data_IF_142793366568
#
_entry.id   IF_142793366568
#
_cell.length_a   1.000
_cell.length_b   1.000
_cell.length_c   1.000
_cell.angle_alpha   90.00
_cell.angle_beta   90.00
_cell.angle_gamma   90.00
#
_symmetry.space_group_name_H-M   'P 1'
#
loop_
_entity.id
_entity.type
_entity.pdbx_description
1 polymer ?
#
# COMPACT_ATOMS: atom_id res chain seq x y z
N UNK A 1 53.09 -44.83 -14.62
CA UNK A 1 51.68 -45.24 -15.33
C UNK A 1 51.08 -43.07 -14.80
N UNK A 2 50.66 -42.94 -15.76
CA UNK A 2 50.32 -41.46 -15.62
C UNK A 2 48.70 -41.49 -15.12
N UNK A 3 48.13 -40.87 -13.83
CA UNK A 3 46.71 -40.85 -13.31
C UNK A 3 46.00 -39.29 -13.85
N UNK A 4 45.24 -39.83 -14.79
CA UNK A 4 44.89 -38.42 -15.47
C UNK A 4 44.04 -37.63 -14.14
N UNK A 5 44.06 -36.45 -13.68
CA UNK A 5 43.03 -35.66 -13.49
C UNK A 5 41.95 -35.40 -14.51
N UNK A 6 40.41 -35.77 -13.89
CA UNK A 6 39.56 -35.21 -14.31
C UNK A 6 39.17 -34.05 -13.58
N UNK A 7 39.00 -32.60 -14.19
CA UNK A 7 38.60 -31.91 -13.63
C UNK A 7 36.86 -31.38 -14.32
N UNK A 8 36.29 -31.95 -13.37
CA UNK A 8 34.65 -31.63 -13.30
C UNK A 8 34.73 -30.32 -13.25
N UNK A 9 34.28 -29.86 -14.70
CA UNK A 9 33.49 -28.62 -14.59
C UNK A 9 32.47 -28.25 -13.61
N UNK A 10 31.94 -28.52 -12.42
CA UNK A 10 30.61 -28.26 -12.07
C UNK A 10 29.98 -27.01 -12.43
N UNK A 11 29.51 -26.83 -13.73
CA UNK A 11 28.55 -25.53 -13.81
C UNK A 11 27.50 -25.37 -12.37
N UNK A 12 28.14 -24.39 -11.77
CA UNK A 12 27.20 -23.58 -10.86
C UNK A 12 26.39 -22.81 -11.45
N UNK A 13 25.06 -23.73 -11.63
CA UNK A 13 24.26 -22.60 -12.34
C UNK A 13 23.63 -21.59 -11.24
N UNK A 14 24.29 -20.91 -11.57
CA UNK A 14 24.11 -19.06 -10.98
C UNK A 14 22.59 -19.07 -10.88
N UNK A 15 22.05 -18.34 -10.02
CA UNK A 15 20.53 -18.22 -9.55
C UNK A 15 20.20 -17.13 -10.64
N UNK A 16 19.55 -17.68 -11.46
CA UNK A 16 18.54 -16.86 -12.37
C UNK A 16 17.24 -15.81 -11.55
N UNK A 17 17.83 -15.01 -11.38
CA UNK A 17 16.67 -14.31 -10.83
C UNK A 17 15.25 -14.28 -11.22
N UNK A 18 14.45 -15.20 -10.18
CA UNK A 18 13.06 -15.61 -10.52
C UNK A 18 11.74 -14.28 -10.69
N UNK A 19 12.47 -14.01 -11.85
CA UNK A 19 11.26 -12.86 -12.06
C UNK A 19 9.69 -13.38 -12.62
N UNK A 20 9.87 -14.37 -12.94
CA UNK A 20 9.10 -15.39 -13.49
C UNK A 20 7.86 -15.96 -12.04
N UNK A 21 8.12 -15.66 -11.18
CA UNK A 21 7.55 -16.28 -9.94
C UNK A 21 6.40 -15.98 -9.52
N UNK A 22 6.48 -14.23 -8.66
CA UNK A 22 5.53 -13.64 -8.16
C UNK A 22 4.32 -13.07 -8.77
N UNK A 23 4.23 -13.15 -10.25
CA UNK A 23 3.14 -12.70 -11.08
C UNK A 23 2.03 -13.97 -11.37
N UNK A 24 2.87 -15.22 -11.57
CA UNK A 24 2.30 -16.31 -11.64
C UNK A 24 1.61 -17.13 -10.56
N UNK A 25 2.50 -17.02 -9.65
CA UNK A 25 1.68 -16.89 -8.26
C UNK A 25 0.83 -16.10 -7.72
N UNK A 26 0.56 -14.71 -8.14
CA UNK A 26 -0.36 -14.65 -8.15
C UNK A 26 -1.81 -14.73 -8.47
N UNK A 27 -1.39 -15.02 -10.37
CA UNK A 27 -2.61 -15.30 -10.76
C UNK A 27 -3.03 -16.86 -10.88
N UNK A 28 -2.31 -17.73 -10.12
CA UNK A 28 -2.91 -19.06 -10.19
C UNK A 28 -2.24 -19.34 -8.92
N UNK A 29 -2.46 -18.41 -7.39
CA UNK A 29 -3.29 -18.79 -6.26
C UNK A 29 -4.19 -18.55 -6.03
N UNK A 30 -4.96 -19.86 -5.81
CA UNK A 30 -6.65 -20.00 -5.31
C UNK A 30 -6.64 -19.24 -3.93
N UNK A 31 -5.90 -19.20 -3.30
CA UNK A 31 -6.04 -18.68 -1.64
C UNK A 31 -5.56 -17.30 -1.59
N UNK A 32 -6.47 -16.19 -1.89
CA UNK A 32 -6.36 -14.91 -1.73
C UNK A 32 -6.76 -14.46 -0.55
N UNK A 33 -5.99 -13.56 0.02
CA UNK A 33 -7.05 -12.90 1.32
C UNK A 33 -6.74 -11.77 1.16
N UNK A 34 -8.08 -10.69 0.98
CA UNK A 34 -7.70 -9.43 0.65
C UNK A 34 -7.82 -8.59 1.85
N UNK A 35 -6.85 -7.54 1.91
CA UNK A 35 -6.24 -7.01 3.10
C UNK A 35 -6.13 -5.63 2.65
N UNK A 36 -6.45 -4.56 4.04
CA UNK A 36 -6.32 -2.86 3.62
C UNK A 36 -5.07 -2.77 4.40
N UNK A 37 -4.43 -1.98 4.61
CA UNK A 37 -3.14 -1.19 5.42
C UNK A 37 -3.07 0.15 5.10
N UNK A 38 -3.47 0.52 6.70
CA UNK A 38 -3.52 1.97 6.98
C UNK A 38 -2.27 2.35 7.51
N UNK A 39 -1.43 2.94 6.70
CA UNK A 39 -0.09 3.50 6.51
C UNK A 39 0.57 4.87 7.12
N UNK A 40 1.11 4.96 8.18
CA UNK A 40 1.52 6.34 8.08
C UNK A 40 3.10 6.27 7.83
N UNK A 41 3.25 7.77 7.65
CA UNK A 41 4.83 7.95 7.40
C UNK A 41 5.52 9.52 8.41
N UNK A 42 6.11 9.47 9.23
CA UNK A 42 6.81 10.57 9.63
C UNK A 42 7.28 11.75 9.26
N UNK A 43 6.55 13.43 9.60
CA UNK A 43 7.21 14.32 8.97
C UNK A 43 8.74 14.46 9.35
N UNK A 44 9.46 15.33 8.46
CA UNK A 44 10.91 16.02 8.70
C UNK A 44 10.94 17.39 9.40
N UNK A 45 11.57 17.95 9.85
CA UNK A 45 11.50 19.26 10.31
C UNK A 45 10.55 20.19 9.35
N UNK A 46 10.60 20.09 8.32
CA UNK A 46 9.83 21.22 7.43
C UNK A 46 8.40 20.00 6.50
N UNK A 47 8.26 19.31 7.27
CA UNK A 47 7.42 18.75 7.07
C UNK A 47 6.21 17.87 7.78
N UNK A 48 4.69 17.78 7.70
CA UNK A 48 4.40 17.44 9.14
C UNK A 48 3.81 15.77 8.72
N UNK A 49 4.85 14.88 7.49
CA UNK A 49 4.28 13.33 7.29
C UNK A 49 3.14 13.51 6.18
N UNK A 50 2.70 11.97 6.33
CA UNK A 50 1.61 11.92 5.75
C UNK A 50 0.99 10.03 5.77
N UNK A 51 -0.15 10.00 5.83
CA UNK A 51 -0.42 8.61 5.67
C UNK A 51 -1.61 8.08 4.15
N UNK A 52 -1.28 7.25 4.35
CA UNK A 52 -1.83 6.08 2.72
C UNK A 52 -2.50 5.33 3.25
N UNK A 53 -3.28 4.64 2.63
CA UNK A 53 -4.13 3.47 2.52
C UNK A 53 -3.42 2.42 1.32
N UNK A 54 -3.04 1.06 1.52
CA UNK A 54 -2.71 0.50 0.88
C UNK A 54 -3.62 -0.63 0.65
N UNK A 55 -4.25 -1.26 -0.72
CA UNK A 55 -5.24 -2.41 -1.05
C UNK A 55 -4.32 -3.51 -1.36
N UNK A 56 -4.33 -4.65 -0.96
CA UNK A 56 -3.55 -5.65 -1.54
C UNK A 56 -4.48 -7.08 -1.22
N UNK A 57 -3.47 -7.66 -1.43
CA UNK A 57 -4.17 -9.56 -0.92
C UNK A 57 -2.74 -9.88 -0.53
N UNK A 58 -2.71 -11.21 0.29
CA UNK A 58 -1.93 -11.93 0.83
C UNK A 58 -2.29 -13.08 0.14
N UNK A 59 -1.49 -14.05 -0.91
CA UNK A 59 -1.32 -15.10 -1.19
C UNK A 59 -0.95 -16.34 -0.03
N UNK A 60 -0.71 -17.96 -0.48
CA UNK A 60 -0.32 -18.74 0.25
C UNK A 60 1.10 -18.60 0.71
N UNK A 61 2.00 -18.96 1.78
CA UNK A 61 2.95 -18.65 2.49
C UNK A 61 3.27 -17.57 2.87
N UNK A 62 1.96 -16.66 3.17
CA UNK A 62 2.01 -14.96 3.63
C UNK A 62 2.95 -14.06 2.70
N UNK A 63 2.50 -14.11 1.27
CA UNK A 63 3.66 -13.41 1.06
C UNK A 63 2.37 -12.16 0.66
N UNK A 64 2.51 -11.35 1.03
CA UNK A 64 1.78 -9.78 0.99
C UNK A 64 2.46 -8.90 -0.42
N UNK A 65 1.00 -8.64 -1.37
CA UNK A 65 1.12 -7.86 -2.37
C UNK A 65 0.49 -7.44 -2.26
N UNK A 66 0.89 -5.64 -2.53
CA UNK A 66 0.14 -4.79 -2.31
C UNK A 66 -0.05 -4.18 -4.07
N UNK A 67 -1.72 -4.12 -4.65
CA UNK A 67 -1.79 -4.23 -5.38
C UNK A 67 -2.15 -2.88 -5.77
N UNK A 68 -2.71 -1.82 -4.93
CA UNK A 68 -2.65 -0.03 -5.21
C UNK A 68 -2.18 0.43 -4.18
N UNK A 69 -1.76 1.62 -3.91
CA UNK A 69 -1.79 2.45 -3.00
C UNK A 69 -2.58 4.36 -3.31
N UNK A 70 -3.27 4.40 -2.23
CA UNK A 70 -3.70 5.78 -2.53
C UNK A 70 -2.93 6.78 -1.39
N UNK A 71 -3.10 7.92 -1.70
CA UNK A 71 -2.74 9.14 -1.07
C UNK A 71 -3.33 10.71 -1.44
N UNK A 72 -3.24 11.21 -0.62
CA UNK A 72 -4.09 12.76 -0.73
C UNK A 72 -3.30 14.12 -0.49
N UNK A 73 -3.30 14.56 -1.34
CA UNK A 73 -1.64 15.37 -1.71
C UNK A 73 -2.28 17.04 -1.75
N UNK A 74 -1.53 17.87 -0.96
CA UNK A 74 -2.08 18.97 -1.15
C UNK A 74 -1.89 19.73 -2.60
N UNK A 75 -1.68 19.49 -3.94
CA UNK A 75 -1.19 20.01 -5.27
C UNK A 75 -2.76 19.49 -5.98
N UNK A 76 -3.36 20.83 -6.18
CA UNK A 76 -4.62 21.19 -6.27
C UNK A 76 -5.79 20.19 -5.73
N UNK A 77 -5.23 19.25 -4.34
CA UNK A 77 -5.97 18.50 -3.85
C UNK A 77 -6.53 17.11 -4.95
N UNK A 78 -5.80 16.97 -5.54
CA UNK A 78 -5.56 15.57 -6.37
C UNK A 78 -5.42 14.19 -5.48
N UNK A 79 -6.20 13.53 -5.95
CA UNK A 79 -5.70 11.68 -5.58
C UNK A 79 -4.45 11.71 -5.72
N UNK A 80 -3.21 11.39 -5.88
CA UNK A 80 -2.50 10.69 -6.36
C UNK A 80 -2.15 9.07 -5.96
N UNK A 81 -2.27 8.39 -7.08
CA UNK A 81 -2.37 6.95 -6.67
C UNK A 81 -0.80 6.95 -6.96
N UNK A 82 -0.34 6.09 -5.72
CA UNK A 82 0.87 5.83 -5.90
C UNK A 82 0.92 4.51 -6.45
N UNK A 83 1.33 4.76 -8.26
CA UNK A 83 1.43 3.25 -8.84
C UNK A 83 2.28 2.56 -8.34
N UNK A 84 2.35 1.41 -7.87
CA UNK A 84 2.62 0.21 -7.63
C UNK A 84 1.72 -0.71 -7.99
N UNK A 85 1.91 -1.01 -9.50
CA UNK A 85 0.48 -2.07 -10.13
C UNK A 85 1.35 -2.51 -10.76
N UNK A 86 1.10 -4.13 -10.77
CA UNK A 86 1.45 -5.53 -11.04
C UNK A 86 0.36 -5.43 -12.34
N UNK A 87 0.04 -4.73 -13.21
CA UNK A 87 -0.27 -4.59 -14.70
C UNK A 87 0.51 -4.46 -15.74
N UNK A 88 0.25 -4.99 -16.80
CA UNK A 88 1.40 -4.87 -18.04
C UNK A 88 1.08 -3.64 -18.57
N UNK A 89 2.20 -2.70 -17.44
CA UNK A 89 2.01 -1.42 -18.53
C UNK A 89 3.51 -1.24 -18.90
N UNK A 90 3.45 -1.26 -20.14
CA UNK A 90 4.78 -0.75 -20.79
C UNK A 90 4.93 1.01 -20.52
N UNK A 91 5.69 1.12 -19.36
CA UNK A 91 5.63 2.44 -19.07
C UNK A 91 6.93 2.31 -18.29
N UNK A 92 7.62 2.54 -17.66
CA UNK A 92 8.73 2.86 -16.72
C UNK A 92 8.08 2.86 -15.78
N UNK A 93 8.55 1.83 -14.64
CA UNK A 93 8.40 2.29 -12.80
C UNK A 93 9.24 3.41 -12.30
N UNK A 94 8.72 4.54 -12.25
CA UNK A 94 9.73 5.43 -12.11
C UNK A 94 8.03 6.20 -10.92
N UNK A 95 8.82 5.77 -9.70
CA UNK A 95 8.28 6.16 -8.67
C UNK A 95 8.90 5.68 -7.24
N UNK A 96 9.80 6.40 -6.44
CA UNK A 96 11.17 5.75 -5.76
C UNK A 96 9.93 4.99 -4.84
N UNK A 97 10.89 3.88 -4.04
CA UNK A 97 10.70 3.24 -3.42
C UNK A 97 10.62 3.83 -1.87
N UNK A 98 10.92 5.17 -1.81
CA UNK A 98 11.05 6.11 -0.78
C UNK A 98 9.89 6.64 -0.28
N UNK A 99 8.75 6.77 -1.18
CA UNK A 99 7.58 6.87 -1.38
C UNK A 99 6.82 5.97 -0.02
N UNK A 100 7.13 4.98 -0.72
CA UNK A 100 6.22 3.76 0.33
C UNK A 100 6.58 2.97 1.77
N UNK A 101 7.71 4.08 2.37
CA UNK A 101 8.10 4.03 3.35
C UNK A 101 7.63 4.39 4.35
N UNK A 102 6.99 3.63 5.08
CA UNK A 102 6.04 3.85 6.36
C UNK A 102 6.80 3.45 7.60
N UNK A 103 6.53 4.81 8.92
CA UNK A 103 6.84 4.48 10.33
C UNK A 103 5.53 3.57 10.91
N UNK A 104 4.69 3.65 10.37
CA UNK A 104 3.65 3.00 11.31
C UNK A 104 2.55 2.06 10.06
N UNK A 105 1.65 0.92 10.69
CA UNK A 105 1.10 0.02 9.95
C UNK A 105 0.10 -0.26 11.04
N UNK A 106 -1.33 -0.59 10.27
CA UNK A 106 -2.59 -1.29 10.70
C UNK A 106 -3.11 -1.56 9.66
N UNK A 107 -2.40 -3.31 9.51
CA UNK A 107 -2.95 -4.12 8.61
C UNK A 107 -4.10 -4.83 9.07
N UNK A 108 -5.69 -5.20 7.89
CA UNK A 108 -6.57 -5.66 8.36
C UNK A 108 -7.18 -6.62 7.39
N UNK A 109 -7.32 -8.31 7.55
CA UNK A 109 -8.24 -8.78 6.26
C UNK A 109 -9.46 -8.56 5.68
N UNK A 110 -9.72 -8.19 5.09
CA UNK A 110 -10.85 -7.78 4.44
C UNK A 110 -11.74 -8.87 3.48
N UNK A 111 -12.97 -9.06 3.49
CA UNK A 111 -13.74 -9.69 2.48
C UNK A 111 -13.54 -8.67 1.15
N UNK A 112 -14.19 -9.63 0.22
CA UNK A 112 -14.08 -9.23 -0.99
C UNK A 112 -14.91 -8.05 -1.50
N UNK A 113 -16.22 -7.76 -0.54
CA UNK A 113 -16.98 -6.74 -0.42
C UNK A 113 -16.54 -5.74 -0.30
N UNK A 114 -15.74 -5.64 1.33
CA UNK A 114 -15.05 -4.63 1.82
C UNK A 114 -14.18 -3.80 0.74
N UNK A 115 -13.48 -5.08 0.01
CA UNK A 115 -12.18 -4.72 -0.78
C UNK A 115 -13.00 -3.79 -1.88
N UNK A 116 -14.13 -4.08 -2.58
CA UNK A 116 -14.81 -3.63 -3.76
C UNK A 116 -15.36 -2.38 -3.49
N UNK A 117 -15.80 -1.86 -1.92
CA UNK A 117 -16.20 -0.90 -1.79
C UNK A 117 -15.36 0.25 -1.53
N UNK A 118 -14.02 -0.55 -1.15
CA UNK A 118 -12.90 0.67 -0.97
C UNK A 118 -12.50 1.12 -2.61
N UNK A 119 -12.36 0.60 -2.91
CA UNK A 119 -11.53 0.50 -4.44
C UNK A 119 -12.68 1.47 -5.17
N UNK A 120 -14.11 1.49 -5.28
CA UNK A 120 -15.46 2.21 -5.48
C UNK A 120 -15.10 3.73 -5.02
N UNK A 121 -14.97 3.77 -3.73
CA UNK A 121 -14.60 5.39 -2.73
C UNK A 121 -13.36 6.05 -3.74
N UNK A 122 -12.22 4.75 -3.92
CA UNK A 122 -11.22 5.68 -5.12
C UNK A 122 -11.60 6.02 -6.17
N UNK A 123 -12.17 5.02 -7.22
CA UNK A 123 -12.65 5.17 -8.14
C UNK A 123 -13.61 6.80 -8.23
N UNK A 124 -14.82 6.94 -7.40
CA UNK A 124 -14.94 8.14 -6.96
C UNK A 124 -14.42 9.35 -6.98
N UNK A 125 -13.12 9.49 -6.02
CA UNK A 125 -12.24 10.44 -5.82
C UNK A 125 -11.25 10.68 -6.75
N UNK A 126 -10.86 9.89 -7.73
CA UNK A 126 -10.42 10.08 -8.88
C UNK A 126 -10.96 10.81 -9.82
N UNK A 127 -12.31 10.05 -10.03
CA UNK A 127 -13.13 10.97 -10.99
C UNK A 127 -13.71 12.82 -10.61
N UNK A 128 -13.47 12.92 -9.45
CA UNK A 128 -14.14 13.97 -8.19
C UNK A 128 -13.53 14.21 -7.59
N UNK A 129 -12.26 14.65 -7.55
CA UNK A 129 -11.40 15.08 -6.37
C UNK A 129 -11.91 15.45 -5.26
N UNK A 130 -11.53 14.67 -3.71
CA UNK A 130 -12.16 15.69 -2.89
C UNK A 130 -11.24 17.10 -2.49
N UNK A 131 -12.30 17.83 -1.86
CA UNK A 131 -11.24 19.25 -1.46
C UNK A 131 -10.39 19.38 -0.52
N UNK A 132 -9.60 19.43 -0.68
CA UNK A 132 -8.22 19.11 0.08
C UNK A 132 -8.39 20.33 1.22
N UNK A 133 -7.96 19.80 2.37
CA UNK A 133 -8.11 20.90 3.50
C UNK A 133 -7.01 20.62 4.39
N UNK A 134 -6.03 21.39 4.53
CA UNK A 134 -4.99 20.59 5.70
C UNK A 134 -5.61 20.06 7.48
N UNK A 135 -6.44 21.29 7.52
CA UNK A 135 -7.15 21.42 9.30
C UNK A 135 -9.07 20.86 9.01
N UNK A 136 -9.33 20.41 7.83
CA UNK A 136 -10.98 19.68 7.69
C UNK A 136 -11.96 20.76 7.42
N UNK A 137 -11.68 21.85 7.44
CA UNK A 137 -12.31 23.22 6.73
C UNK A 137 -13.23 23.30 5.41
N UNK A 138 -13.92 21.89 5.55
CA UNK A 138 -14.60 22.15 4.57
C UNK A 138 -13.92 21.17 3.43
N UNK A 139 -12.97 20.44 3.60
CA UNK A 139 -12.72 19.49 2.93
C UNK A 139 -11.68 18.31 3.71
N UNK A 140 -11.09 17.81 3.67
CA UNK A 140 -10.09 15.95 3.56
C UNK A 140 -8.94 16.53 3.33
N UNK A 141 -7.75 16.00 4.23
CA UNK A 141 -6.81 15.68 4.02
C UNK A 141 -6.65 14.01 4.58
N UNK A 142 -5.22 13.85 4.32
CA UNK A 142 -4.60 12.45 3.84
C UNK A 142 -5.45 11.61 5.37
N UNK A 143 -5.53 11.75 6.55
CA UNK A 143 -6.36 11.37 7.30
C UNK A 143 -7.64 11.44 7.57
N UNK A 144 -8.44 12.17 7.04
CA UNK A 144 -9.84 12.43 6.68
C UNK A 144 -9.56 11.21 5.38
N UNK A 145 -8.88 10.56 4.42
CA UNK A 145 -9.15 9.58 3.49
C UNK A 145 -8.92 8.74 4.23
N UNK A 146 -8.10 7.86 5.45
CA UNK A 146 -7.68 7.04 6.12
C UNK A 146 -9.17 6.82 7.25
N UNK A 147 -9.50 7.91 7.44
CA UNK A 147 -10.69 7.81 8.36
C UNK A 147 -11.96 7.32 7.51
N UNK A 148 -12.19 7.50 6.14
CA UNK A 148 -13.08 7.36 5.27
C UNK A 148 -12.91 6.00 5.12
N UNK A 149 -11.97 5.94 4.71
CA UNK A 149 -12.13 3.90 4.27
C UNK A 149 -11.70 2.79 5.46
N UNK A 150 -11.43 3.46 6.97
CA UNK A 150 -11.12 2.89 8.13
C UNK A 150 -12.97 2.28 8.22
N UNK A 151 -13.53 3.21 8.56
CA UNK A 151 -15.08 3.30 8.67
C UNK A 151 -15.65 1.83 7.20
N UNK A 152 -15.66 2.28 5.99
CA UNK A 152 -15.62 1.63 5.05
C UNK A 152 -15.49 -0.17 5.26
N UNK A 153 -14.39 -0.25 6.11
CA UNK A 153 -14.24 -1.53 6.53
C UNK A 153 -14.38 -1.66 7.83
N UNK A 154 -15.43 -1.27 8.84
CA UNK A 154 -16.14 -1.03 9.65
C UNK A 154 -14.88 -1.25 11.10
N UNK A 155 -14.25 -0.50 10.71
CA UNK A 155 -12.92 -0.08 12.01
C UNK A 155 -13.19 1.21 13.00
N UNK A 156 -13.22 1.12 14.53
CA UNK A 156 -13.38 2.04 15.19
C UNK A 156 -12.13 3.33 14.70
N UNK A 157 -12.89 4.46 14.41
CA UNK A 157 -12.08 5.71 13.94
C UNK A 157 -11.67 6.29 15.14
N UNK A 158 -10.39 6.92 15.35
CA UNK A 158 -9.90 8.16 16.41
C UNK A 158 -10.47 9.28 15.73
N UNK A 159 -10.85 10.39 17.11
CA UNK A 159 -11.47 11.97 16.50
C UNK A 159 -10.13 12.38 16.04
N UNK A 160 -9.89 13.86 15.14
CA UNK A 160 -9.30 14.84 15.09
C UNK A 160 -8.12 14.53 13.82
N UNK A 161 -8.91 13.65 13.07
CA UNK A 161 -8.54 13.25 11.30
C UNK A 161 -8.00 14.65 10.67
N UNK A 162 -8.90 15.82 10.76
CA UNK A 162 -8.57 16.58 10.22
C UNK A 162 -6.61 17.77 11.09
N UNK A 163 -6.81 17.06 12.44
CA UNK A 163 -5.87 18.25 13.48
C UNK A 163 -4.55 17.21 14.03
N UNK A 164 -4.60 16.01 13.76
CA UNK A 164 -3.49 15.03 13.79
C UNK A 164 -2.42 14.57 12.91
N UNK A 165 -1.60 14.42 13.52
CA UNK A 165 -0.19 14.57 12.57
C UNK A 165 -0.49 13.19 12.24
N UNK A 166 -0.47 12.31 11.08
CA UNK A 166 -0.42 11.51 9.77
C UNK A 166 -0.46 10.44 10.48
N UNK A 167 1.09 9.79 11.24
CA UNK A 167 1.54 8.44 11.73
C UNK A 167 1.11 8.60 13.26
N UNK A 168 0.81 9.56 13.94
CA UNK A 168 -0.44 9.72 15.68
C UNK A 168 -1.57 9.34 15.28
N UNK A 169 -2.46 9.52 14.15
CA UNK A 169 -3.69 9.30 13.25
C UNK A 169 -3.45 7.81 13.28
N UNK A 170 -2.24 7.32 12.62
CA UNK A 170 -2.43 5.47 12.26
C UNK A 170 -2.45 4.89 13.56
N UNK A 171 -1.40 4.98 14.36
CA UNK A 171 -1.10 4.86 16.05
C UNK A 171 -2.74 5.05 16.53
N UNK A 172 -3.52 5.89 16.80
CA UNK A 172 -4.72 5.92 17.57
C UNK A 172 -5.62 4.82 16.71
N UNK A 173 -5.33 4.70 15.31
CA UNK A 173 -6.20 3.83 14.70
C UNK A 173 -5.92 2.58 15.05
N UNK A 174 -5.22 2.04 15.38
CA UNK A 174 -4.45 0.34 15.30
C UNK A 174 -4.83 0.60 16.98
N UNK A 175 -4.53 1.42 17.89
CA UNK A 175 -4.78 1.27 19.36
C UNK A 175 -6.05 1.05 19.94
N UNK A 176 -7.05 1.52 18.60
CA UNK A 176 -8.31 1.67 18.55
C UNK A 176 -9.22 0.09 18.22
N UNK A 177 -8.21 -0.56 17.40
CA UNK A 177 -8.38 -1.92 16.69
C UNK A 177 -7.06 -2.62 16.74
N UNK A 178 -7.45 -3.11 18.38
CA UNK A 178 -5.97 -4.83 18.57
C UNK A 178 -6.58 -5.61 17.57
#
# INVERSE_FOLDING_TARGET
MYSRRRLLFGLLSLPGIVWADLYDDYINSVSKRPFVSFLGRKGSSSTIGHAFVGVGVELDAGLLLYERFFGLYPKDGALEGIKSSFGPATGKIDRTWDDLAWDTELRRFIDDQQKSAVLVHFSEWSATPPKYSLTGNGGINCNGLVSAVAKTVQLKVPDGAGSTRPWKFIEALKDLNP
#
